data_IF_692372147527
#
_entry.id   IF_692372147527
#
_cell.length_a   1.000
_cell.length_b   1.000
_cell.length_c   1.000
_cell.angle_alpha   90.00
_cell.angle_beta   90.00
_cell.angle_gamma   90.00
#
_symmetry.space_group_name_H-M   'P 1'
#
loop_
_entity.id
_entity.type
_entity.pdbx_description
1 polymer ?
#
# COMPACT_ATOMS: atom_id res chain seq x y z
N UNK A 1 -0.39 -3.82 -8.79
CA UNK A 1 -0.19 -4.24 -10.45
C UNK A 1 -0.31 -2.28 -10.29
N UNK A 2 0.37 -2.53 -11.59
CA UNK A 2 0.33 -1.33 -12.14
C UNK A 2 -0.04 -1.48 -13.92
N UNK A 3 -1.22 -0.73 -14.25
CA UNK A 3 -1.99 -0.38 -15.64
C UNK A 3 -1.05 0.39 -16.35
N UNK A 4 -0.20 -0.18 -16.70
CA UNK A 4 0.38 0.81 -17.85
C UNK A 4 -0.31 0.71 -19.39
N UNK A 5 -0.83 2.27 -19.45
CA UNK A 5 -0.87 2.54 -20.72
C UNK A 5 -0.86 1.77 -21.94
N UNK A 6 0.40 1.43 -22.13
CA UNK A 6 1.40 0.72 -23.59
C UNK A 6 1.45 -0.50 -23.39
N UNK A 7 2.12 -1.05 -22.20
CA UNK A 7 2.77 -1.93 -21.77
C UNK A 7 1.72 -3.02 -20.95
N UNK A 8 -0.13 -2.37 -20.51
CA UNK A 8 -0.96 -3.34 -20.27
C UNK A 8 -0.39 -3.99 -18.51
N UNK A 9 -0.79 -4.61 -18.08
CA UNK A 9 -0.48 -5.56 -16.74
C UNK A 9 1.17 -5.79 -16.34
N UNK A 10 1.54 -4.66 -15.48
CA UNK A 10 2.77 -4.95 -14.74
C UNK A 10 2.76 -5.05 -13.35
N UNK A 11 3.34 -6.77 -12.80
CA UNK A 11 2.99 -7.22 -11.69
C UNK A 11 4.20 -6.34 -10.58
N UNK A 12 3.83 -6.17 -9.38
CA UNK A 12 5.11 -6.06 -8.00
C UNK A 12 6.20 -6.85 -8.58
N UNK A 13 6.75 -8.13 -9.02
CA UNK A 13 7.99 -8.00 -8.94
C UNK A 13 9.01 -7.62 -10.41
N UNK A 14 8.30 -6.72 -11.07
CA UNK A 14 8.62 -6.29 -12.45
C UNK A 14 9.39 -4.67 -11.67
N UNK A 15 8.78 -4.17 -11.04
CA UNK A 15 8.50 -2.47 -10.86
C UNK A 15 9.32 -2.06 -9.18
N UNK A 16 8.65 -3.62 -8.35
CA UNK A 16 9.37 -2.82 -6.90
C UNK A 16 10.94 -2.92 -6.54
N UNK A 17 11.56 -3.82 -7.11
CA UNK A 17 13.22 -3.16 -6.85
C UNK A 17 13.58 -1.39 -7.27
N UNK A 18 12.98 -1.55 -8.31
CA UNK A 18 13.48 0.04 -8.92
C UNK A 18 12.49 1.07 -8.43
N UNK A 19 11.37 0.78 -7.40
CA UNK A 19 10.84 1.75 -6.91
C UNK A 19 11.44 1.80 -5.29
N UNK A 20 12.10 0.78 -4.86
CA UNK A 20 13.33 1.00 -3.75
C UNK A 20 14.16 1.66 -4.09
N UNK A 21 14.89 1.52 -4.73
CA UNK A 21 16.36 2.31 -5.48
C UNK A 21 15.74 3.52 -5.47
N UNK A 22 14.76 3.87 -6.37
CA UNK A 22 13.87 5.13 -6.17
C UNK A 22 14.02 5.94 -5.20
N UNK A 23 13.81 5.65 -3.92
CA UNK A 23 13.25 5.91 -2.70
C UNK A 23 11.43 5.86 -3.12
N UNK A 24 10.93 5.33 -3.93
CA UNK A 24 9.24 5.83 -4.06
C UNK A 24 8.25 4.91 -3.25
N UNK A 25 9.15 3.79 -3.10
CA UNK A 25 8.62 2.58 -2.09
C UNK A 25 7.50 2.98 -1.28
N UNK A 26 8.29 4.15 -0.77
CA UNK A 26 7.77 4.15 1.00
C UNK A 26 6.52 5.73 0.94
N UNK A 27 6.53 6.09 -0.45
CA UNK A 27 5.16 6.77 -0.92
C UNK A 27 4.28 5.92 -1.80
N UNK A 28 4.58 4.65 -2.60
CA UNK A 28 3.29 3.97 -2.97
C UNK A 28 3.11 3.13 -1.86
N UNK A 29 3.99 2.69 -0.54
CA UNK A 29 3.22 1.96 0.33
C UNK A 29 2.62 2.52 1.01
N UNK A 30 2.48 3.87 1.68
CA UNK A 30 1.04 5.09 1.79
C UNK A 30 0.35 5.40 1.64
N UNK A 31 0.53 5.05 0.04
CA UNK A 31 -0.78 5.16 -1.18
C UNK A 31 -1.65 3.98 -0.71
N UNK A 32 -0.93 3.09 -1.15
CA UNK A 32 -1.56 1.39 -0.92
C UNK A 32 -2.18 0.81 0.26
N UNK A 33 -1.47 1.90 1.78
CA UNK A 33 -2.20 1.61 2.69
C UNK A 33 -3.54 2.69 2.88
N UNK A 34 -3.32 3.42 2.22
CA UNK A 34 -4.62 4.37 2.22
C UNK A 34 -5.82 3.31 1.54
N UNK A 35 -5.33 3.29 0.68
CA UNK A 35 -6.44 2.56 -0.32
C UNK A 35 -7.01 1.50 0.35
N UNK A 36 -6.19 0.33 0.83
CA UNK A 36 -6.51 -0.79 1.58
C UNK A 36 -7.07 -0.41 3.09
N UNK A 37 -7.14 0.39 3.65
CA UNK A 37 -8.22 1.15 4.93
C UNK A 37 -9.58 1.72 4.36
N UNK A 38 -9.61 2.53 3.34
CA UNK A 38 -10.71 2.69 2.71
C UNK A 38 -11.47 1.94 2.08
N UNK A 39 -10.91 0.82 1.40
CA UNK A 39 -11.37 -0.08 0.96
C UNK A 39 -11.98 -1.38 1.68
N UNK A 40 -11.71 -1.60 2.89
CA UNK A 40 -11.62 -2.30 3.99
C UNK A 40 -13.11 -2.02 4.94
N UNK A 41 -13.06 -0.47 5.38
CA UNK A 41 -13.82 0.27 5.51
C UNK A 41 -15.18 0.18 4.35
N UNK A 42 -15.10 0.01 3.68
CA UNK A 42 -16.72 0.05 2.96
C UNK A 42 -17.17 -1.60 2.78
N UNK A 43 -15.89 -2.49 2.92
CA UNK A 43 -16.30 -3.72 2.63
C UNK A 43 -17.58 -4.24 4.46
N UNK A 44 -16.61 -4.09 5.41
CA UNK A 44 -17.22 -4.00 6.46
C UNK A 44 -18.69 -3.33 7.15
N UNK A 45 -18.60 -2.36 6.28
CA UNK A 45 -19.85 -2.13 6.46
C UNK A 45 -21.20 -2.06 5.53
N UNK A 46 -20.62 -3.19 4.67
CA UNK A 46 -21.29 -3.75 3.62
C UNK A 46 -21.66 -4.97 3.95
N UNK A 47 -20.69 -5.63 3.32
CA UNK A 47 -21.13 -7.17 2.86
C UNK A 47 -19.85 -8.11 3.75
N UNK A 48 -18.89 -8.35 4.44
CA UNK A 48 -18.45 -8.55 5.27
C UNK A 48 -17.73 -7.71 6.79
N UNK A 49 -18.57 -7.73 7.88
CA UNK A 49 -17.88 -6.82 8.65
C UNK A 49 -16.72 -7.53 9.60
N UNK A 50 -16.42 -8.67 9.70
CA UNK A 50 -15.39 -9.25 10.25
C UNK A 50 -13.85 -9.52 9.56
N UNK A 51 -13.92 -8.75 8.40
CA UNK A 51 -12.93 -8.48 7.37
C UNK A 51 -11.40 -7.95 7.65
N UNK A 52 -10.72 -9.06 7.71
CA UNK A 52 -8.94 -8.40 7.73
C UNK A 52 -8.62 -8.79 6.80
N UNK A 53 -7.61 -7.34 6.34
CA UNK A 53 -6.52 -7.61 5.35
C UNK A 53 -5.54 -7.23 5.98
N UNK A 54 -4.02 -7.73 5.28
CA UNK A 54 -3.13 -7.72 5.34
C UNK A 54 -2.26 -7.22 4.22
N UNK A 55 -1.72 -5.88 4.36
CA UNK A 55 -0.88 -5.18 3.81
C UNK A 55 0.49 -5.67 3.54
N UNK A 56 1.49 -5.76 2.49
CA UNK A 56 2.63 -6.10 2.32
C UNK A 56 3.76 -4.79 2.88
N UNK A 57 4.52 -4.54 3.41
CA UNK A 57 5.55 -3.69 3.45
C UNK A 57 7.00 -4.36 3.15
N UNK A 58 7.27 -3.68 2.24
CA UNK A 58 9.45 -3.52 1.92
C UNK A 58 10.20 -3.49 3.11
N UNK A 59 11.13 -4.29 2.87
CA UNK A 59 12.24 -4.27 3.97
C UNK A 59 12.77 -2.28 4.00
N UNK A 60 12.96 -1.91 3.02
CA UNK A 60 13.39 -0.66 2.95
C UNK A 60 12.21 0.51 3.71
N UNK A 61 10.95 0.31 4.03
CA UNK A 61 10.19 1.09 4.78
C UNK A 61 9.71 0.72 6.18
N UNK A 62 10.60 -0.27 6.88
CA UNK A 62 10.87 -0.31 7.93
C UNK A 62 11.99 0.42 8.68
N UNK A 63 12.62 0.86 7.90
CA UNK A 63 13.72 1.81 8.03
C UNK A 63 13.43 3.13 7.87
N UNK A 64 12.09 3.50 7.95
CA UNK A 64 11.78 4.80 7.60
C UNK A 64 11.44 4.97 8.68
N UNK A 65 11.62 6.21 9.60
CA UNK A 65 11.63 6.58 10.93
C UNK A 65 9.68 7.21 11.45
N UNK A 66 9.39 7.72 9.71
CA UNK A 66 8.17 7.76 9.76
C UNK A 66 7.01 6.82 9.38
N UNK A 67 7.74 5.26 9.07
CA UNK A 67 6.58 4.75 9.31
C UNK A 67 5.12 4.56 10.13
N UNK A 68 5.34 4.75 11.20
CA UNK A 68 4.62 4.15 12.40
C UNK A 68 3.59 5.47 12.47
N UNK A 69 3.82 6.95 12.42
CA UNK A 69 2.95 7.86 12.22
C UNK A 69 2.42 7.95 10.85
N UNK A 70 2.45 7.99 10.09
CA UNK A 70 2.22 7.53 8.47
C UNK A 70 0.92 6.76 8.14
N UNK A 71 1.23 5.60 9.12
CA UNK A 71 0.43 4.42 9.45
C UNK A 71 -0.95 5.04 10.02
N UNK A 72 -0.10 5.51 11.22
CA UNK A 72 -1.97 6.04 12.28
C UNK A 72 -2.14 6.86 11.69
N UNK A 73 -1.62 7.91 11.02
CA UNK A 73 -2.58 9.12 10.31
C UNK A 73 -3.60 8.29 9.58
N UNK A 74 -3.22 7.18 8.87
CA UNK A 74 -3.83 6.62 7.96
C UNK A 74 -5.47 5.79 8.40
N UNK A 75 -4.80 5.01 9.66
CA UNK A 75 -6.03 4.48 10.13
C UNK A 75 -6.86 5.86 11.17
N UNK A 76 -6.72 6.59 11.17
CA UNK A 76 -7.34 7.62 12.11
C UNK A 76 -8.41 8.53 11.25
N UNK A 77 -8.34 8.63 9.89
CA UNK A 77 -9.06 8.49 8.80
C UNK A 77 -10.20 8.03 8.58
#
# INVERSE_FOLDING_TARGET
RWHHPDRGLILPGEFISVAEECGLINRLGAWVMNKACQQTQIWRETTLPGLRIAVNLSPAQFQDAELVRSVTKIMDQ
#
